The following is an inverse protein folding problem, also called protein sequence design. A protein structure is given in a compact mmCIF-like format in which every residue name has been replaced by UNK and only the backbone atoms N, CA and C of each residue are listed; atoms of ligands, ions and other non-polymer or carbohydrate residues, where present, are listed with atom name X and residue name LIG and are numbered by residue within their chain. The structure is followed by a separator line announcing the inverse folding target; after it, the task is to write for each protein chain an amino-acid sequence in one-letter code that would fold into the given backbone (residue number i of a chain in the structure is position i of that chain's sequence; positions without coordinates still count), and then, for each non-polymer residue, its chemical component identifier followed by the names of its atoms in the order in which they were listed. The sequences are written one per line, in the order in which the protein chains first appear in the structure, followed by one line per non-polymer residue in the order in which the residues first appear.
data_IF_908689125317
#
_entry.id   IF_908689125317
#
_cell.length_a   1.000
_cell.length_b   1.000
_cell.length_c   1.000
_cell.angle_alpha   90.00
_cell.angle_beta   90.00
_cell.angle_gamma   90.00
#
_symmetry.space_group_name_H-M   'P 1'
#
loop_
_entity.id
_entity.type
_entity.pdbx_description
1 polymer ?
#
# COMPACT_ATOMS: atom_id res chain seq x y z
N UNK A 1 -7.10 -10.80 -5.17
CA UNK A 1 -7.10 -10.05 -3.91
C UNK A 1 -5.76 -9.35 -2.94
N UNK A 2 -4.93 -8.25 -3.47
CA UNK A 2 -3.38 -8.15 -3.00
C UNK A 2 -3.52 -7.06 -1.74
N UNK A 3 -2.86 -7.97 -0.75
CA UNK A 3 -2.84 -7.24 0.30
C UNK A 3 -1.52 -5.98 0.71
N UNK A 4 -1.83 -4.72 1.26
CA UNK A 4 -0.42 -4.30 1.04
C UNK A 4 -0.31 -3.44 2.69
N UNK A 5 0.92 -3.64 2.96
CA UNK A 5 1.35 -3.29 4.51
C UNK A 5 1.72 -1.50 4.28
N UNK A 6 1.14 -0.80 5.19
CA UNK A 6 2.41 0.43 5.12
C UNK A 6 3.26 0.25 5.72
N UNK A 7 4.20 0.53 5.44
CA UNK A 7 5.73 1.01 6.51
C UNK A 7 5.69 1.96 7.61
N UNK A 8 4.88 2.75 7.43
CA UNK A 8 5.01 4.09 8.63
C UNK A 8 4.13 3.62 9.57
N UNK A 9 2.83 3.04 9.54
CA UNK A 9 1.80 2.43 10.59
C UNK A 9 1.89 0.97 11.14
N UNK A 10 2.16 0.24 9.97
CA UNK A 10 1.78 -0.77 9.99
C UNK A 10 0.43 -1.54 9.62
N UNK A 11 -0.55 -0.63 8.99
CA UNK A 11 -1.70 -0.63 8.42
C UNK A 11 -1.63 -1.68 7.12
N UNK A 12 -2.69 -2.38 7.38
CA UNK A 12 -3.01 -3.48 6.20
C UNK A 12 -4.28 -2.84 5.32
N UNK A 13 -4.17 -2.64 3.94
CA UNK A 13 -5.14 -2.56 3.12
C UNK A 13 -4.98 -3.24 1.81
N UNK A 14 -6.07 -3.55 1.12
CA UNK A 14 -6.05 -3.99 -0.04
C UNK A 14 -5.76 -2.83 -1.34
N UNK A 15 -5.08 -3.58 -2.64
CA UNK A 15 -5.24 -2.94 -4.07
C UNK A 15 -5.81 -1.94 -4.55
N UNK A 16 -5.56 -1.06 -4.78
CA UNK A 16 -7.05 0.18 -5.42
C UNK A 16 -7.91 -0.90 -6.39
N UNK A 17 -7.81 -1.59 -6.95
CA UNK A 17 -8.61 -2.27 -7.22
C UNK A 17 -10.22 -3.50 -6.96
N UNK A 18 -9.94 -3.12 -5.61
CA UNK A 18 -11.18 -3.73 -5.02
C UNK A 18 -12.20 -2.77 -4.25
N UNK A 19 -13.38 -2.96 -4.41
CA UNK A 19 -13.97 -2.03 -3.52
C UNK A 19 -14.06 -1.84 -1.93
N UNK A 20 -13.41 -0.99 -1.58
CA UNK A 20 -13.38 -0.61 0.31
C UNK A 20 -12.18 -0.90 0.70
N UNK A 21 -11.77 0.06 1.22
CA UNK A 21 -10.27 -0.13 1.97
C UNK A 21 -8.96 -0.18 1.53
N UNK A 22 -8.89 0.99 0.46
CA UNK A 22 -7.59 0.54 -0.53
C UNK A 22 -6.30 1.48 0.38
N UNK A 23 -5.24 0.79 0.30
CA UNK A 23 -4.07 1.05 0.77
C UNK A 23 -3.80 2.64 0.20
N UNK A 24 -4.48 3.02 -0.88
CA UNK A 24 -3.83 4.16 -1.65
C UNK A 24 -4.93 5.50 -0.69
N UNK A 25 -6.25 5.03 -0.51
CA UNK A 25 -6.96 5.94 0.02
C UNK A 25 -6.29 6.09 1.91
N UNK A 26 -5.56 5.08 2.42
CA UNK A 26 -4.96 5.29 3.58
C UNK A 26 -3.70 6.47 3.46
N UNK A 27 -2.76 5.73 1.82
CA UNK A 27 -1.95 6.76 2.00
C UNK A 27 -2.38 7.83 1.88
N UNK A 28 -3.26 8.59 1.07
CA UNK A 28 -4.09 9.84 0.67
C UNK A 28 -4.77 10.51 2.49
N UNK A 29 -5.00 9.77 3.08
CA UNK A 29 -5.91 10.59 4.14
C UNK A 29 -4.71 10.80 5.28
N UNK A 30 -3.96 9.74 5.63
CA UNK A 30 -3.03 9.46 6.63
C UNK A 30 -1.66 10.46 6.36
N UNK A 31 -1.52 10.92 4.70
CA UNK A 31 -0.01 10.87 4.16
C UNK A 31 1.14 9.46 4.66
N UNK A 32 0.69 8.85 4.73
CA UNK A 32 1.92 7.46 4.36
C UNK A 32 2.11 7.00 3.12
N UNK A 33 2.65 7.53 2.28
CA UNK A 33 2.97 6.92 1.02
C UNK A 33 3.23 5.68 0.98
N UNK A 34 4.24 5.13 1.90
CA UNK A 34 4.73 4.25 0.93
C UNK A 34 3.89 2.91 1.62
N UNK A 35 3.94 1.84 0.69
CA UNK A 35 3.80 0.78 1.35
C UNK A 35 4.45 -0.72 0.75
N UNK A 36 4.12 -2.06 1.36
CA UNK A 36 4.98 -2.66 1.24
C UNK A 36 3.69 -4.25 0.38
N UNK A 37 4.35 -4.93 -0.72
CA UNK A 37 3.42 -6.11 -1.05
C UNK A 37 3.40 -7.51 0.05
N UNK A 38 2.45 -7.76 0.65
CA UNK A 38 2.06 -8.99 1.51
C UNK A 38 1.86 -10.13 0.58
N UNK A 39 1.84 -10.13 -0.48
CA UNK A 39 1.92 -11.36 -1.35
C UNK A 39 3.28 -12.29 -1.23
N UNK A 40 2.84 -13.89 -1.11
CA UNK A 40 3.62 -14.52 -1.00
C UNK A 40 5.06 -14.31 -2.27
N UNK A 41 6.35 -14.14 -1.76
CA UNK A 41 7.28 -14.11 -3.19
C UNK A 41 7.48 -12.85 -3.47
N UNK A 42 6.70 -11.81 -2.80
CA UNK A 42 7.10 -10.56 -3.48
C UNK A 42 7.12 -9.76 -2.51
N UNK A 43 8.95 -8.98 -2.79
CA UNK A 43 9.18 -7.93 -1.83
C UNK A 43 9.38 -6.42 -2.02
N UNK A 44 8.95 -6.15 -3.33
CA UNK A 44 8.75 -4.97 -3.75
C UNK A 44 7.70 -3.42 -2.70
N UNK A 45 8.37 -2.70 -2.46
CA UNK A 45 7.73 -1.70 -1.97
C UNK A 45 7.22 -0.08 -2.79
N UNK A 46 6.17 0.22 -2.96
CA UNK A 46 5.30 1.24 -3.59
C UNK A 46 5.10 2.72 -2.81
N UNK A 47 5.87 3.70 -3.54
CA UNK A 47 5.51 5.13 -2.85
C UNK A 47 4.28 5.78 -3.69
N UNK A 48 3.36 5.83 -3.15
CA UNK A 48 1.95 6.39 -3.78
C UNK A 48 2.54 8.33 -4.43
N UNK A 49 3.49 8.50 -3.56
CA UNK A 49 3.41 10.36 -4.29
C UNK A 49 4.56 9.92 -5.53
N UNK A 50 5.67 9.25 -5.51
CA UNK A 50 6.33 8.96 -6.69
C UNK A 50 6.00 8.41 -8.12
N UNK A 51 4.89 7.43 -7.67
CA UNK A 51 4.20 6.83 -8.52
C UNK A 51 5.51 5.14 -8.93
N UNK A 52 6.59 5.02 -8.22
CA UNK A 52 7.33 4.40 -8.10
C UNK A 52 8.09 3.25 -7.48
N UNK A 53 8.19 2.32 -7.30
CA UNK A 53 8.99 1.11 -6.44
C UNK A 53 10.08 1.44 -5.85
N UNK A 54 10.39 1.61 -4.64
CA UNK A 54 11.25 2.12 -3.76
C UNK A 54 11.68 0.53 -2.95
#
# INVERSE_FOLDING_TARGET
MHLRLCLTCGHVGCCASSPGKHASAHAHAIGHPIVQSMEPGEDWRWCYVDQNFV
#
